data_IF_737848291146
#
_entry.id   IF_737848291146
#
_cell.length_a   1.000
_cell.length_b   1.000
_cell.length_c   1.000
_cell.angle_alpha   90.00
_cell.angle_beta   90.00
_cell.angle_gamma   90.00
#
_symmetry.space_group_name_H-M   'P 1'
#
loop_
_entity.id
_entity.type
_entity.pdbx_description
1 polymer ?
#
# COMPACT_ATOMS: atom_id res chain seq x y z
N UNK A 1 40.13 -11.44 -27.91
CA UNK A 1 39.03 -13.12 -28.42
C UNK A 1 37.57 -13.01 -28.30
N UNK A 2 36.72 -13.04 -28.67
CA UNK A 2 35.21 -13.64 -27.91
C UNK A 2 34.73 -12.76 -27.47
N UNK A 3 33.42 -12.49 -27.31
CA UNK A 3 32.14 -12.35 -28.29
C UNK A 3 31.18 -13.37 -27.08
N UNK A 4 30.37 -12.84 -26.52
CA UNK A 4 28.79 -12.08 -26.96
C UNK A 4 28.25 -12.92 -26.22
N UNK A 5 27.04 -12.52 -25.32
CA UNK A 5 26.31 -12.99 -24.68
C UNK A 5 24.72 -11.85 -25.14
N UNK A 6 23.88 -12.53 -25.73
CA UNK A 6 23.17 -11.80 -26.56
C UNK A 6 21.78 -11.55 -25.36
N UNK A 7 21.51 -10.58 -25.23
CA UNK A 7 20.05 -10.20 -24.51
C UNK A 7 19.40 -10.46 -25.34
N UNK A 8 18.10 -11.64 -25.11
CA UNK A 8 16.88 -11.73 -25.99
C UNK A 8 16.22 -10.99 -24.96
N UNK A 9 15.84 -9.99 -25.29
CA UNK A 9 14.41 -8.99 -24.75
C UNK A 9 12.77 -9.40 -25.68
N UNK A 10 12.81 -10.58 -24.91
CA UNK A 10 10.83 -11.04 -25.71
C UNK A 10 10.04 -9.65 -25.13
N UNK A 11 10.13 -8.87 -26.68
CA UNK A 11 9.13 -8.13 -26.99
C UNK A 11 7.63 -9.54 -27.65
N UNK A 12 6.84 -8.52 -25.95
CA UNK A 12 5.66 -9.38 -26.22
C UNK A 12 4.78 -7.81 -27.02
N UNK A 13 4.49 -8.66 -28.24
CA UNK A 13 3.51 -7.96 -29.15
C UNK A 13 2.17 -7.72 -28.72
N UNK A 14 1.44 -6.67 -28.35
CA UNK A 14 0.16 -6.27 -28.54
C UNK A 14 -0.49 -6.16 -30.01
N UNK A 15 -1.26 -7.32 -30.28
CA UNK A 15 -2.22 -7.81 -31.19
C UNK A 15 -3.25 -7.27 -30.63
N UNK A 16 -3.88 -6.11 -31.62
CA UNK A 16 -5.34 -5.87 -31.20
C UNK A 16 -6.02 -6.51 -32.29
N UNK A 17 -7.22 -7.29 -31.50
CA UNK A 17 -8.47 -8.04 -32.22
C UNK A 17 -9.54 -6.81 -32.20
N UNK A 18 -9.90 -5.80 -33.28
CA UNK A 18 -10.69 -5.49 -33.52
C UNK A 18 -11.48 -5.99 -34.65
N UNK A 19 -12.72 -5.93 -34.45
CA UNK A 19 -13.59 -6.77 -35.55
C UNK A 19 -14.96 -7.92 -35.57
N UNK A 20 -15.95 -7.98 -34.92
CA UNK A 20 -16.67 -8.62 -35.97
C UNK A 20 -18.29 -7.57 -35.20
N UNK A 21 -18.41 -6.83 -35.79
CA UNK A 21 -20.10 -6.45 -35.94
C UNK A 21 -21.03 -7.07 -36.82
N UNK A 22 -22.11 -7.88 -36.06
CA UNK A 22 -22.71 -8.77 -36.98
C UNK A 22 -24.22 -8.59 -36.95
N UNK A 23 -24.76 -7.99 -37.24
CA UNK A 23 -26.63 -7.92 -36.82
C UNK A 23 -27.47 -9.01 -37.50
N UNK A 24 -28.17 -9.34 -36.82
CA UNK A 24 -29.09 -10.34 -37.39
C UNK A 24 -30.23 -9.48 -36.50
N UNK A 25 -31.23 -9.78 -37.32
CA UNK A 25 -33.05 -9.41 -37.29
C UNK A 25 -33.55 -10.63 -35.89
N UNK A 26 -34.57 -10.71 -35.39
CA UNK A 26 -35.63 -11.11 -34.77
C UNK A 26 -36.68 -11.56 -36.29
N UNK A 27 -37.61 -12.97 -35.38
CA UNK A 27 -38.52 -13.07 -35.93
C UNK A 27 -39.82 -13.13 -34.49
N UNK A 28 -40.73 -13.05 -34.52
CA UNK A 28 -41.92 -12.25 -33.54
C UNK A 28 -42.90 -14.12 -33.45
N UNK A 29 -43.00 -14.62 -32.25
CA UNK A 29 -44.56 -15.20 -31.82
C UNK A 29 -45.03 -16.97 -32.13
N UNK A 30 -45.97 -17.30 -32.02
CA UNK A 30 -46.77 -17.08 -30.69
C UNK A 30 -46.99 -17.76 -29.55
N UNK A 31 -47.74 -17.48 -28.71
CA UNK A 31 -48.42 -18.21 -27.71
C UNK A 31 -48.91 -20.15 -27.75
N UNK A 32 -48.23 -20.44 -26.55
CA UNK A 32 -49.26 -21.21 -26.06
C UNK A 32 -49.01 -21.64 -24.15
N UNK A 33 -50.24 -21.04 -24.02
CA UNK A 33 -50.90 -21.95 -22.71
C UNK A 33 -50.95 -23.07 -23.06
N UNK A 34 -50.22 -24.02 -21.33
CA UNK A 34 -51.15 -24.92 -20.57
C UNK A 34 -50.41 -25.08 -19.46
N UNK A 35 -50.74 -25.13 -18.50
CA UNK A 35 -51.48 -25.94 -16.76
C UNK A 35 -50.40 -26.54 -15.82
N UNK A 36 -50.81 -26.11 -14.99
CA UNK A 36 -50.25 -25.94 -13.44
C UNK A 36 -49.73 -27.93 -12.93
N UNK A 37 -48.78 -28.33 -12.18
CA UNK A 37 -48.95 -29.10 -11.61
C UNK A 37 -48.11 -28.51 -10.34
N UNK A 38 -48.32 -28.52 -9.14
CA UNK A 38 -48.41 -28.93 -7.97
C UNK A 38 -46.89 -29.70 -7.30
N UNK A 39 -45.29 -29.83 -7.35
CA UNK A 39 -44.84 -30.50 -6.71
C UNK A 39 -43.97 -29.77 -5.25
N UNK A 40 -44.40 -30.58 -4.77
CA UNK A 40 -43.65 -30.48 -3.26
C UNK A 40 -42.47 -30.16 -2.81
N UNK A 41 -42.11 -29.30 -1.76
CA UNK A 41 -41.03 -28.92 -1.58
C UNK A 41 -40.12 -29.70 -1.10
N UNK A 42 -38.62 -29.63 -1.83
CA UNK A 42 -37.74 -29.95 -1.01
C UNK A 42 -36.92 -29.07 -0.78
N UNK A 43 -36.63 -28.58 0.91
CA UNK A 43 -35.59 -27.64 1.41
C UNK A 43 -34.48 -28.05 1.13
N UNK A 44 -33.37 -27.71 -0.04
CA UNK A 44 -32.27 -27.87 0.06
C UNK A 44 -31.72 -27.52 1.65
N UNK A 45 -31.14 -28.21 1.87
CA UNK A 45 -30.70 -27.91 3.46
C UNK A 45 -29.04 -27.46 2.97
N UNK A 46 -29.19 -26.29 2.77
CA UNK A 46 -27.30 -25.79 2.30
C UNK A 46 -26.65 -26.19 3.87
N UNK A 47 -25.76 -27.28 3.35
CA UNK A 47 -24.58 -27.55 4.42
C UNK A 47 -23.44 -26.66 4.93
N UNK A 48 -24.08 -25.82 6.33
CA UNK A 48 -22.88 -25.18 6.67
C UNK A 48 -21.34 -25.98 6.14
N UNK A 49 -20.70 -24.94 5.32
CA UNK A 49 -19.05 -25.62 5.17
C UNK A 49 -18.46 -25.99 6.23
N UNK A 50 -17.97 -27.24 5.96
CA UNK A 50 -17.44 -28.08 6.68
C UNK A 50 -15.95 -27.00 7.65
N UNK A 51 -15.87 -26.83 9.06
CA UNK A 51 -15.19 -25.96 9.74
C UNK A 51 -13.43 -26.58 10.02
N UNK A 52 -13.09 -26.86 8.99
CA UNK A 52 -11.75 -27.69 9.25
C UNK A 52 -11.05 -27.22 8.32
N UNK A 53 -10.72 -26.05 7.42
CA UNK A 53 -10.16 -25.49 6.64
C UNK A 53 -9.12 -24.51 7.14
N UNK A 54 -8.14 -24.46 7.91
CA UNK A 54 -6.89 -23.54 8.73
C UNK A 54 -7.39 -21.95 7.83
N UNK A 55 -7.69 -20.78 8.99
CA UNK A 55 -7.96 -19.83 8.62
C UNK A 55 -6.32 -19.11 8.22
N UNK A 56 -6.08 -18.25 7.75
CA UNK A 56 -4.82 -17.42 7.22
C UNK A 56 -4.26 -17.29 8.22
N UNK A 57 -5.11 -16.50 9.54
CA UNK A 57 -4.19 -16.41 10.66
C UNK A 57 -3.91 -17.77 11.28
N UNK A 58 -4.25 -18.93 11.29
CA UNK A 58 -3.66 -19.70 11.64
C UNK A 58 -2.66 -20.80 10.39
N UNK A 59 -2.16 -20.68 9.67
CA UNK A 59 -1.33 -20.82 8.77
C UNK A 59 -0.28 -19.71 8.72
N UNK A 60 -0.14 -18.64 8.41
CA UNK A 60 0.87 -17.46 9.03
C UNK A 60 1.55 -17.27 10.30
N UNK A 61 0.31 -17.32 11.17
CA UNK A 61 0.72 -17.11 12.28
C UNK A 61 0.08 -17.83 13.37
N UNK A 62 0.59 -19.28 13.64
CA UNK A 62 0.45 -20.77 14.20
C UNK A 62 0.59 -20.12 15.85
N UNK A 63 -1.05 -20.03 16.54
CA UNK A 63 -1.01 -19.70 17.91
C UNK A 63 -0.58 -20.39 18.64
N UNK A 64 0.41 -20.29 19.42
CA UNK A 64 0.89 -21.20 20.30
C UNK A 64 -0.16 -21.55 22.18
N UNK A 65 -0.83 -20.34 21.49
CA UNK A 65 -1.31 -20.82 22.62
C UNK A 65 -3.06 -20.11 22.54
N UNK A 66 -4.76 -20.29 22.51
CA UNK A 66 -5.85 -19.49 22.30
C UNK A 66 -5.81 -19.16 23.86
N UNK A 67 -5.67 -18.97 24.85
CA UNK A 67 -5.85 -18.70 26.03
C UNK A 67 -5.43 -17.83 26.32
N UNK A 68 -4.22 -16.90 25.71
CA UNK A 68 -3.96 -15.79 26.02
C UNK A 68 -4.53 -14.77 25.48
N UNK A 69 -5.73 -14.57 24.56
CA UNK A 69 -6.36 -13.78 24.34
C UNK A 69 -7.21 -13.06 24.86
N UNK A 70 -7.77 -13.53 26.50
CA UNK A 70 -8.80 -12.93 27.38
C UNK A 70 -8.38 -11.77 27.89
N UNK A 71 -7.16 -11.96 28.68
CA UNK A 71 -6.74 -10.78 29.55
C UNK A 71 -5.57 -9.46 28.91
N UNK A 72 -5.97 -9.14 27.89
CA UNK A 72 -5.38 -7.72 27.24
C UNK A 72 -6.28 -6.83 27.87
N UNK A 73 -6.32 -6.25 29.19
CA UNK A 73 -6.74 -5.29 30.33
C UNK A 73 -5.63 -4.71 31.00
N UNK A 74 -4.79 -3.62 30.29
CA UNK A 74 -4.12 -2.49 31.12
C UNK A 74 -2.91 -3.19 31.94
N UNK A 75 -2.25 -3.96 31.65
CA UNK A 75 -0.69 -3.56 32.38
C UNK A 75 -0.04 -3.35 31.47
N UNK A 76 0.64 -1.53 30.96
CA UNK A 76 2.10 -1.33 30.59
C UNK A 76 3.08 -1.73 30.76
N UNK A 77 3.66 -2.98 31.06
CA UNK A 77 4.38 -3.20 31.88
C UNK A 77 5.86 -2.00 30.85
N UNK A 78 6.43 -1.24 30.75
CA UNK A 78 7.73 -1.06 30.55
C UNK A 78 8.13 -1.58 29.74
N UNK A 79 8.15 -1.82 28.31
CA UNK A 79 8.99 -2.97 27.39
C UNK A 79 10.43 -2.80 27.74
N UNK A 80 11.06 -3.68 28.42
CA UNK A 80 12.34 -3.81 28.95
C UNK A 80 13.08 -4.64 27.81
N UNK A 81 13.71 -3.39 27.02
CA UNK A 81 14.55 -4.08 26.15
C UNK A 81 16.13 -2.60 25.87
N UNK A 82 16.82 -3.48 25.11
CA UNK A 82 18.44 -2.25 24.74
C UNK A 82 17.24 -0.91 23.92
N UNK A 83 18.15 -0.20 23.99
CA UNK A 83 18.24 1.14 23.19
C UNK A 83 18.25 1.15 21.97
N UNK A 84 18.58 2.26 20.94
CA UNK A 84 18.70 2.53 19.73
C UNK A 84 20.33 1.79 19.46
N UNK A 85 20.69 1.40 18.58
CA UNK A 85 20.27 1.55 16.93
C UNK A 85 18.85 0.79 16.68
N UNK A 86 17.46 0.98 16.76
CA UNK A 86 16.59 -0.12 16.51
C UNK A 86 16.37 -0.70 15.47
N UNK A 87 15.75 -2.02 15.33
CA UNK A 87 15.23 -2.49 14.00
C UNK A 87 14.96 -1.69 13.45
N UNK A 88 14.58 -1.35 11.94
CA UNK A 88 13.82 -1.21 10.91
C UNK A 88 12.74 -2.11 10.39
N UNK A 89 11.28 -1.55 10.43
CA UNK A 89 10.07 -2.60 10.00
C UNK A 89 10.05 -1.77 8.66
N UNK A 90 10.41 -1.93 7.11
CA UNK A 90 9.53 -1.97 6.22
C UNK A 90 8.23 -2.71 6.21
N UNK A 91 6.96 -1.45 5.69
CA UNK A 91 5.98 -2.22 5.82
C UNK A 91 5.19 -1.51 4.13
N UNK A 92 4.34 -2.39 4.06
CA UNK A 92 4.12 -2.54 2.81
C UNK A 92 2.53 -1.86 2.46
N UNK A 93 2.01 -0.88 1.37
CA UNK A 93 0.88 -0.42 1.39
C UNK A 93 -0.14 -1.58 0.83
N UNK A 94 -1.27 -0.84 -0.09
CA UNK A 94 -2.55 -1.58 -0.47
C UNK A 94 -2.05 -2.52 -1.51
N UNK A 95 -2.40 -2.95 -1.61
CA UNK A 95 -2.22 -4.71 -2.59
C UNK A 95 -0.75 -4.97 -2.47
N UNK A 96 -0.20 -4.87 -1.22
CA UNK A 96 1.43 -4.93 -1.39
C UNK A 96 2.07 -6.59 -1.00
N UNK A 97 2.98 -7.08 -0.61
CA UNK A 97 3.18 -8.56 -0.32
C UNK A 97 4.68 -8.47 0.16
N UNK A 98 5.39 -9.31 0.56
CA UNK A 98 6.98 -9.57 0.97
C UNK A 98 7.26 -9.99 -0.11
N UNK A 99 7.00 -10.84 -1.14
CA UNK A 99 7.87 -11.65 -2.05
C UNK A 99 6.77 -12.20 -3.21
N UNK A 100 6.81 -11.81 -4.17
CA UNK A 100 6.02 -12.80 -5.06
C UNK A 100 7.19 -13.30 -6.23
N UNK A 101 7.64 -14.44 -6.05
CA UNK A 101 8.91 -15.19 -7.14
C UNK A 101 9.93 -14.30 -5.97
N UNK A 102 11.00 -13.91 -7.37
CA UNK A 102 12.07 -13.01 -7.30
C UNK A 102 11.75 -11.41 -7.15
N UNK A 103 10.67 -10.95 -6.56
CA UNK A 103 10.30 -9.47 -7.33
C UNK A 103 9.66 -9.48 -5.13
N UNK A 104 10.24 -8.60 -4.38
CA UNK A 104 9.97 -7.99 -3.25
C UNK A 104 9.25 -6.52 -3.14
N UNK A 105 8.08 -6.20 -2.63
CA UNK A 105 7.84 -4.59 -2.80
C UNK A 105 8.50 -3.80 -2.49
N UNK A 106 9.17 -3.59 -0.93
CA UNK A 106 10.81 -2.77 -1.31
C UNK A 106 11.89 -3.80 -2.28
N UNK A 107 11.63 -3.16 -3.92
CA UNK A 107 12.34 -4.02 -4.31
C UNK A 107 14.23 -3.63 -4.15
N UNK A 108 14.72 -4.71 -3.37
CA UNK A 108 16.38 -4.58 -3.22
C UNK A 108 16.62 -3.76 -2.01
N UNK A 109 15.81 -3.21 -1.77
CA UNK A 109 15.92 -2.15 -0.01
C UNK A 109 16.19 -2.86 0.86
N UNK A 110 15.80 -4.16 1.62
CA UNK A 110 16.10 -4.95 2.99
C UNK A 110 17.44 -5.10 2.36
N UNK A 111 17.50 -6.21 1.41
CA UNK A 111 18.50 -6.65 1.01
C UNK A 111 20.07 -6.03 0.68
N UNK A 112 19.74 -4.49 0.72
CA UNK A 112 20.74 -3.44 0.57
C UNK A 112 21.31 -2.90 1.79
N UNK A 113 20.14 -2.35 2.87
CA UNK A 113 20.31 -1.95 4.25
C UNK A 113 20.93 -3.45 5.01
N UNK A 114 20.82 -4.20 5.00
CA UNK A 114 21.55 -5.10 5.77
C UNK A 114 22.65 -5.53 5.49
N UNK A 115 23.25 -5.49 4.10
CA UNK A 115 24.23 -5.38 3.33
C UNK A 115 25.31 -4.43 4.02
N UNK A 116 24.97 -3.57 4.81
CA UNK A 116 25.51 -2.45 6.08
C UNK A 116 25.20 -2.61 7.27
N UNK A 117 24.93 -3.43 7.64
CA UNK A 117 24.59 -3.88 9.13
C UNK A 117 23.28 -3.64 9.42
N UNK A 118 22.10 -3.18 8.86
CA UNK A 118 21.00 -2.65 9.63
C UNK A 118 20.34 -3.91 9.64
N UNK A 119 19.42 -4.06 11.03
CA UNK A 119 18.98 -4.74 11.01
C UNK A 119 17.59 -4.46 10.60
N UNK A 120 17.23 -5.31 9.71
CA UNK A 120 15.61 -4.83 8.89
C UNK A 120 14.84 -6.12 8.70
N UNK A 121 13.50 -5.59 9.16
CA UNK A 121 12.51 -6.55 8.49
C UNK A 121 11.41 -6.43 7.51
N UNK A 122 10.70 -7.18 7.04
CA UNK A 122 9.50 -6.63 6.42
C UNK A 122 8.56 -7.38 6.54
N UNK A 123 7.57 -6.52 7.01
CA UNK A 123 5.86 -6.66 7.80
C UNK A 123 5.17 -7.33 6.30
N UNK A 124 4.99 -8.63 7.05
CA UNK A 124 3.27 -8.89 5.46
C UNK A 124 2.19 -9.37 6.50
N UNK A 125 1.58 -8.42 6.24
CA UNK A 125 -0.02 -8.47 6.44
C UNK A 125 -0.96 -8.46 5.15
N UNK A 126 -2.32 -8.55 5.52
CA UNK A 126 -3.63 -8.82 4.27
C UNK A 126 -3.15 -7.68 3.08
N UNK A 127 -3.23 -7.67 2.02
CA UNK A 127 -2.91 -6.96 0.42
C UNK A 127 -4.18 -6.12 1.23
N UNK A 128 -5.60 -6.75 0.88
CA UNK A 128 -6.54 -5.83 1.48
C UNK A 128 -7.59 -5.71 2.28
N UNK A 129 -7.30 -4.75 3.07
CA UNK A 129 -8.03 -5.03 4.42
C UNK A 129 -8.41 -3.12 4.39
N UNK A 130 -8.82 -3.16 5.67
CA UNK A 130 -9.09 -1.97 6.57
C UNK A 130 -7.92 -1.69 7.06
N UNK A 131 -7.89 -0.13 7.27
CA UNK A 131 -6.43 -0.14 8.39
C UNK A 131 -6.44 -0.75 9.55
N UNK A 132 -7.51 -0.61 10.15
CA UNK A 132 -7.88 -1.52 11.74
C UNK A 132 -7.31 -2.98 11.80
N UNK A 133 -7.64 -3.79 10.79
CA UNK A 133 -7.32 -5.43 10.38
C UNK A 133 -5.74 -5.83 10.37
N UNK A 134 -5.13 -4.91 9.38
CA UNK A 134 -3.68 -4.79 8.87
C UNK A 134 -2.83 -4.19 10.16
N UNK A 135 -3.41 -3.37 11.22
CA UNK A 135 -2.66 -2.75 12.29
C UNK A 135 -2.35 -3.56 12.97
N UNK A 136 -3.69 -4.82 13.45
CA UNK A 136 -3.72 -6.00 14.57
C UNK A 136 -2.28 -6.64 14.19
N UNK A 137 -2.23 -6.84 12.45
CA UNK A 137 -1.27 -8.00 12.36
C UNK A 137 0.26 -7.40 11.83
N UNK A 138 0.39 -6.27 12.05
CA UNK A 138 1.31 -5.03 12.15
C UNK A 138 1.97 -5.19 13.40
N UNK A 139 1.14 -5.12 14.87
CA UNK A 139 1.05 -5.28 16.10
C UNK A 139 1.78 -6.47 16.23
N UNK A 140 1.11 -7.21 16.30
CA UNK A 140 1.75 -9.09 16.05
C UNK A 140 3.37 -8.83 15.74
N UNK A 141 3.27 -8.54 14.57
CA UNK A 141 4.84 -8.34 13.66
C UNK A 141 5.72 -7.34 14.56
N UNK A 142 5.66 -6.21 15.05
CA UNK A 142 6.11 -5.64 15.84
C UNK A 142 6.91 -6.42 16.84
N UNK A 143 5.50 -6.99 17.81
CA UNK A 143 6.09 -7.68 18.89
C UNK A 143 6.87 -9.06 18.78
N UNK A 144 7.09 -9.58 18.04
CA UNK A 144 7.56 -10.68 17.11
C UNK A 144 9.27 -10.05 16.72
N UNK A 145 9.54 -9.08 16.49
CA UNK A 145 10.42 -8.00 15.75
C UNK A 145 11.28 -7.66 17.46
N UNK A 146 10.42 -7.34 18.32
CA UNK A 146 10.87 -6.88 19.23
C UNK A 146 11.52 -8.48 20.36
N UNK A 147 10.63 -9.39 20.38
CA UNK A 147 11.61 -10.69 20.80
C UNK A 147 12.61 -11.15 20.66
N UNK A 148 12.55 -11.17 19.11
CA UNK A 148 13.53 -12.06 18.07
C UNK A 148 14.86 -11.16 18.63
N UNK A 149 15.00 -9.68 18.38
CA UNK A 149 16.05 -8.69 18.97
C UNK A 149 16.22 -8.38 19.80
N UNK A 150 15.56 -8.37 20.87
CA UNK A 150 15.52 -7.81 22.58
C UNK A 150 15.53 -6.24 22.35
N UNK A 151 15.07 -5.49 21.45
CA UNK A 151 14.54 -4.37 20.91
C UNK A 151 13.79 -3.73 22.18
N UNK A 152 14.09 -2.79 22.86
CA UNK A 152 12.83 -1.69 23.30
C UNK A 152 11.41 -0.97 22.35
N UNK A 153 12.01 -0.87 21.15
CA UNK A 153 11.64 0.01 20.05
C UNK A 153 12.03 -0.69 19.00
N UNK A 154 11.00 -0.13 17.48
CA UNK A 154 11.24 -0.63 16.71
C UNK A 154 11.07 1.16 15.40
N UNK A 155 12.00 1.33 14.48
CA UNK A 155 11.57 2.00 13.56
C UNK A 155 10.60 1.36 12.60
N UNK A 156 9.19 2.34 12.29
CA UNK A 156 8.89 1.72 10.76
C UNK A 156 8.76 2.68 9.53
N UNK A 157 9.23 1.84 8.15
CA UNK A 157 9.39 2.87 7.17
C UNK A 157 7.88 2.45 6.51
N UNK A 158 7.01 2.93 6.40
CA UNK A 158 5.63 2.73 5.66
C UNK A 158 5.58 3.39 4.42
N UNK A 159 4.48 2.38 3.37
CA UNK A 159 4.27 2.73 2.21
C UNK A 159 2.94 3.21 2.07
N UNK A 160 2.26 3.97 1.24
CA UNK A 160 1.24 4.28 0.97
C UNK A 160 -0.36 3.49 2.40
N UNK A 161 -0.96 3.01 1.99
CA UNK A 161 -1.67 2.34 3.22
C UNK A 161 -1.08 2.16 4.52
N UNK A 162 0.03 1.70 4.36
CA UNK A 162 1.04 1.05 5.40
C UNK A 162 1.55 2.15 6.30
N UNK A 163 1.33 2.95 5.99
CA UNK A 163 1.21 4.68 7.07
C UNK A 163 0.13 4.67 7.83
N UNK A 164 -0.83 4.53 7.06
CA UNK A 164 -2.09 4.37 7.70
C UNK A 164 -2.34 3.39 8.85
N UNK A 165 -2.32 1.83 8.77
CA UNK A 165 -2.38 1.17 9.56
C UNK A 165 -1.12 0.77 10.21
N UNK A 166 -0.50 1.66 10.42
CA UNK A 166 0.78 1.95 11.30
C UNK A 166 0.93 2.83 12.23
N UNK A 167 -0.54 4.23 11.88
CA UNK A 167 -0.76 5.20 12.32
C UNK A 167 -1.93 4.43 13.80
N UNK A 168 -3.06 3.77 13.09
CA UNK A 168 -4.16 2.73 14.14
C UNK A 168 -3.38 2.16 14.65
N UNK A 169 -2.41 1.82 14.51
CA UNK A 169 -1.67 0.43 15.51
C UNK A 169 -1.03 1.49 16.74
N UNK A 170 -0.24 2.50 16.28
CA UNK A 170 0.33 3.50 17.45
C UNK A 170 -0.83 4.24 18.28
N UNK A 171 -1.83 4.68 17.56
CA UNK A 171 -2.64 5.63 18.43
C UNK A 171 -3.89 4.39 18.77
N UNK A 172 -4.59 3.62 18.28
CA UNK A 172 -5.77 3.19 18.45
C UNK A 172 -5.28 1.48 19.30
N UNK A 173 -4.10 1.45 18.40
CA UNK A 173 -3.81 -0.24 19.60
C UNK A 173 -3.10 0.39 20.69
N UNK A 174 -2.07 1.38 20.99
CA UNK A 174 -1.71 1.84 22.07
C UNK A 174 0.08 1.24 22.09
N UNK A 175 0.32 1.29 20.89
CA UNK A 175 2.10 0.62 20.41
C UNK A 175 2.95 2.48 20.48
N UNK A 176 2.47 3.25 21.03
CA UNK A 176 3.21 4.69 20.94
C UNK A 176 4.16 4.66 21.90
N UNK A 177 4.84 3.35 23.01
CA UNK A 177 5.91 3.00 23.33
C UNK A 177 6.71 2.34 23.10
N UNK A 178 6.06 1.20 21.68
CA UNK A 178 6.85 0.56 20.88
C UNK A 178 7.41 0.96 19.67
N UNK A 179 7.12 1.86 19.56
CA UNK A 179 8.23 2.71 18.43
C UNK A 179 8.27 4.11 18.35
N UNK A 180 9.93 4.01 17.92
CA UNK A 180 10.47 5.48 17.88
C UNK A 180 10.49 6.03 16.76
N UNK A 181 10.22 5.96 15.90
CA UNK A 181 9.90 6.40 14.84
C UNK A 181 9.23 5.85 13.63
N UNK A 182 8.13 6.62 13.07
CA UNK A 182 7.35 6.34 12.07
C UNK A 182 7.35 7.07 10.85
N UNK A 183 8.50 6.26 9.51
CA UNK A 183 8.43 7.42 8.50
C UNK A 183 7.33 6.90 7.68
N UNK A 184 7.18 7.85 7.09
CA UNK A 184 5.82 7.40 5.97
C UNK A 184 6.16 8.14 4.51
N UNK A 185 6.06 7.19 3.53
CA UNK A 185 6.09 7.25 1.98
C UNK A 185 5.34 7.65 1.42
N UNK A 186 4.60 8.61 0.95
CA UNK A 186 3.13 8.80 0.08
C UNK A 186 1.77 8.69 0.44
N UNK A 187 1.83 7.91 1.92
CA UNK A 187 0.52 7.99 2.59
C UNK A 187 -0.42 8.72 2.64
N UNK A 188 -1.40 8.04 1.82
CA UNK A 188 -2.87 9.19 1.79
C UNK A 188 -3.32 9.59 3.33
N UNK A 189 -2.55 10.54 3.96
CA UNK A 189 -3.08 10.67 5.48
C UNK A 189 -4.15 11.68 5.21
N UNK A 190 -4.56 12.55 4.06
CA UNK A 190 -5.95 13.14 4.19
C UNK A 190 -6.96 12.29 3.07
N UNK A 191 -6.22 11.44 2.53
CA UNK A 191 -7.30 10.22 1.77
C UNK A 191 -6.96 10.50 0.48
N UNK A 192 -7.72 9.78 -0.54
CA UNK A 192 -6.91 10.24 -2.03
C UNK A 192 -8.27 10.02 -2.60
N UNK A 193 -8.56 11.25 -3.23
CA UNK A 193 -10.18 10.87 -4.02
C UNK A 193 -10.25 9.90 -5.70
N UNK A 194 -8.85 9.15 -5.46
CA UNK A 194 -8.87 7.85 -6.63
C UNK A 194 -9.77 6.82 -5.70
N UNK A 195 -9.77 6.66 -4.43
CA UNK A 195 -10.18 5.92 -3.93
C UNK A 195 -12.36 6.66 -3.43
N UNK A 196 -12.55 7.45 -3.28
CA UNK A 196 -13.45 7.94 -3.36
C UNK A 196 -14.48 8.17 -4.92
N UNK A 197 -13.59 7.90 -5.72
CA UNK A 197 -14.13 7.68 -7.46
C UNK A 197 -14.42 5.89 -7.37
N UNK A 198 -13.43 5.42 -6.76
CA UNK A 198 -13.65 4.08 -7.38
C UNK A 198 -14.94 3.56 -6.50
N UNK A 199 -15.07 3.97 -5.17
CA UNK A 199 -16.64 3.94 -4.42
C UNK A 199 -17.63 4.43 -4.96
N UNK A 200 -17.21 4.97 -6.31
CA UNK A 200 -18.71 5.98 -6.20
C UNK A 200 -19.21 7.20 -5.90
N UNK A 201 -18.34 7.47 -4.89
CA UNK A 201 -18.38 8.59 -4.07
C UNK A 201 -18.10 10.39 -5.28
N UNK A 202 -17.84 9.88 -6.17
CA UNK A 202 -17.51 11.12 -6.90
C UNK A 202 -17.47 10.78 -8.28
N UNK A 203 -18.62 11.14 -9.50
CA UNK A 203 -19.02 10.79 -10.23
C UNK A 203 -17.96 10.91 -11.23
N UNK A 204 -17.78 9.63 -12.25
CA UNK A 204 -16.58 10.08 -13.20
C UNK A 204 -15.70 8.26 -13.37
N UNK A 205 -16.19 7.66 -12.30
CA UNK A 205 -15.84 6.02 -12.83
C UNK A 205 -15.90 5.86 -14.01
N UNK A 206 -15.23 5.49 -14.88
CA UNK A 206 -15.59 4.83 -16.31
C UNK A 206 -14.98 3.61 -16.48
N UNK A 207 -15.82 2.87 -16.65
CA UNK A 207 -15.26 1.33 -17.05
C UNK A 207 -13.97 0.92 -17.33
N UNK A 208 -13.34 1.84 -18.07
CA UNK A 208 -11.57 2.36 -18.20
C UNK A 208 -10.73 2.43 -16.75
N UNK A 209 -11.43 3.64 -16.23
CA UNK A 209 -10.54 3.40 -14.71
C UNK A 209 -10.58 2.30 -14.09
N UNK A 210 -11.99 1.57 -13.94
CA UNK A 210 -11.92 0.19 -13.08
C UNK A 210 -10.99 -0.60 -13.39
N UNK A 211 -10.85 -0.69 -14.77
CA UNK A 211 -10.19 -1.80 -15.53
C UNK A 211 -8.69 -0.87 -15.31
N UNK A 212 -8.71 0.21 -15.26
CA UNK A 212 -7.00 0.79 -14.83
C UNK A 212 -6.72 -0.09 -13.60
N UNK A 213 -8.06 0.32 -12.17
CA UNK A 213 -7.20 -0.34 -11.32
C UNK A 213 -7.38 -1.52 -11.33
N UNK A 214 -7.88 -2.55 -11.70
CA UNK A 214 -8.07 -4.21 -12.24
C UNK A 214 -6.85 -4.44 -12.79
N UNK A 215 -6.42 -3.69 -13.42
CA UNK A 215 -5.20 -3.81 -14.35
C UNK A 215 -3.85 -3.77 -13.40
N UNK A 216 -3.75 -2.77 -12.77
CA UNK A 216 -2.83 -2.61 -11.98
C UNK A 216 -2.67 -3.81 -10.65
N UNK A 217 -3.39 -4.40 -10.51
CA UNK A 217 -3.32 -5.24 -9.68
C UNK A 217 -3.73 -6.71 -9.71
N UNK A 218 -4.18 -6.98 -11.08
CA UNK A 218 -4.81 -8.41 -11.64
C UNK A 218 -3.60 -9.28 -11.83
N UNK A 219 -2.40 -9.28 -11.91
CA UNK A 219 -1.33 -10.00 -12.36
C UNK A 219 -0.46 -9.98 -10.91
N UNK A 220 -0.90 -9.80 -9.95
CA UNK A 220 0.06 -9.49 -8.21
C UNK A 220 -0.85 -10.74 -7.62
N UNK A 221 -1.95 -10.81 -7.89
CA UNK A 221 -2.88 -11.98 -6.99
C UNK A 221 -3.97 -13.16 -7.59
N UNK A 222 -3.48 -14.02 -7.17
CA UNK A 222 -3.97 -15.31 -7.76
C UNK A 222 -6.04 -15.25 -6.95
N UNK A 223 -6.80 -15.95 -7.71
CA UNK A 223 -8.19 -15.62 -7.43
C UNK A 223 -8.51 -16.16 -6.12
N UNK A 224 -7.51 -16.81 -5.17
CA UNK A 224 -7.80 -17.67 -4.30
C UNK A 224 -7.58 -16.79 -3.30
N UNK A 225 -6.56 -15.59 -3.32
CA UNK A 225 -6.07 -14.63 -2.25
C UNK A 225 -7.29 -13.08 -2.13
N UNK A 226 -8.49 -13.30 -3.53
CA UNK A 226 -9.22 -12.15 -3.39
C UNK A 226 -10.05 -12.41 -2.61
N UNK A 227 -10.28 -13.11 -1.11
CA UNK A 227 -11.46 -13.05 -0.43
C UNK A 227 -10.74 -12.12 0.48
N UNK A 228 -10.19 -11.21 0.13
CA UNK A 228 -9.80 -10.18 1.34
C UNK A 228 -10.55 -8.88 1.03
N UNK A 229 -10.95 -8.08 1.61
CA UNK A 229 -11.93 -7.06 1.30
C UNK A 229 -11.59 -5.35 0.64
N UNK A 230 -11.12 -5.90 -0.09
CA UNK A 230 -11.45 -4.37 -1.08
C UNK A 230 -11.99 -3.52 -0.56
N UNK A 231 -12.62 -3.46 -0.71
CA UNK A 231 -13.81 -2.15 -0.06
C UNK A 231 -13.54 -1.82 1.09
N UNK A 232 -13.29 -2.35 2.23
CA UNK A 232 -12.57 -1.38 3.40
C UNK A 232 -11.09 -1.06 3.16
N UNK A 233 -10.28 -1.73 2.16
CA UNK A 233 -9.32 -0.75 2.21
C UNK A 233 -9.32 0.47 1.22
N UNK A 234 -10.32 0.37 0.49
CA UNK A 234 -10.47 1.36 -0.28
C UNK A 234 -11.43 2.54 0.38
N UNK A 235 -12.26 2.02 1.18
CA UNK A 235 -12.57 3.45 2.42
C UNK A 235 -11.77 4.00 3.40
N UNK A 236 -10.64 3.22 3.88
CA UNK A 236 -10.03 3.29 5.11
C UNK A 236 -8.90 4.45 3.88
N UNK A 237 -8.93 4.49 2.26
CA UNK A 237 -7.82 5.13 1.49
C UNK A 237 -8.64 7.08 1.20
N UNK A 238 -10.20 6.82 1.45
CA UNK A 238 -11.08 7.88 0.85
C UNK A 238 -10.63 8.93 1.62
N UNK A 239 -10.82 10.57 0.71
CA UNK A 239 -10.98 11.50 1.44
C UNK A 239 -11.76 11.87 2.27
N UNK A 240 -12.82 11.20 2.20
CA UNK A 240 -14.15 10.86 2.99
C UNK A 240 -13.88 10.81 4.37
N UNK A 241 -13.76 9.25 4.60
CA UNK A 241 -13.13 8.80 5.69
C UNK A 241 -12.01 9.32 6.89
N UNK A 242 -11.27 9.78 5.98
CA UNK A 242 -9.52 10.60 5.94
C UNK A 242 -9.52 11.05 7.92
N UNK A 243 -10.99 12.52 7.34
CA UNK A 243 -11.15 13.36 8.75
C UNK A 243 -11.74 12.46 9.99
N UNK A 244 -12.59 11.28 9.94
CA UNK A 244 -12.67 10.78 10.85
C UNK A 244 -11.49 9.88 11.65
N UNK A 245 -11.18 9.14 10.75
CA UNK A 245 -9.70 8.62 10.94
C UNK A 245 -8.55 9.36 11.75
N UNK A 246 -8.27 10.44 11.16
CA UNK A 246 -7.62 11.35 11.67
C UNK A 246 -7.74 11.76 13.15
N UNK A 247 -9.27 12.09 13.50
CA UNK A 247 -10.02 12.38 14.63
C UNK A 247 -9.52 11.11 15.84
N UNK A 248 -9.84 9.92 15.62
CA UNK A 248 -9.89 8.82 15.94
C UNK A 248 -8.13 8.29 16.23
N UNK A 249 -7.49 8.42 15.72
CA UNK A 249 -5.76 8.12 15.77
C UNK A 249 -4.74 9.54 16.01
N UNK A 250 -4.69 10.08 16.76
CA UNK A 250 -3.70 11.09 17.06
C UNK A 250 -2.61 10.84 17.21
N UNK A 251 -1.73 11.70 17.12
CA UNK A 251 -0.23 11.27 17.16
C UNK A 251 0.38 11.23 18.36
N UNK A 252 0.91 9.80 18.54
CA UNK A 252 1.21 9.52 20.00
C UNK A 252 2.93 10.44 20.19
N UNK A 253 2.84 11.44 21.40
CA UNK A 253 3.82 12.15 21.85
C UNK A 253 4.96 11.71 21.83
N UNK A 254 5.33 9.86 22.61
CA UNK A 254 6.50 9.22 22.54
C UNK A 254 6.71 8.91 20.97
N UNK A 255 6.33 9.32 19.91
CA UNK A 255 6.44 8.84 18.66
C UNK A 255 7.03 9.94 17.85
N UNK A 256 8.14 9.81 16.75
CA UNK A 256 9.00 10.73 15.80
C UNK A 256 7.88 10.52 14.76
N UNK A 257 7.49 11.57 14.14
CA UNK A 257 6.59 11.23 12.70
C UNK A 257 7.15 11.91 11.75
N UNK A 258 7.41 11.05 10.62
CA UNK A 258 8.41 12.00 9.66
C UNK A 258 7.16 11.57 8.37
N UNK A 259 7.44 12.39 7.13
CA UNK A 259 6.76 12.37 5.82
C UNK A 259 7.37 12.30 4.60
N UNK A 260 7.32 11.57 3.52
CA UNK A 260 7.80 12.27 2.15
C UNK A 260 7.11 11.88 1.22
N UNK A 261 6.34 12.60 0.26
CA UNK A 261 6.08 12.95 -1.04
C UNK A 261 6.65 11.93 -2.32
N UNK A 262 6.08 11.36 -2.91
CA UNK A 262 6.07 11.08 -4.72
C UNK A 262 5.63 12.60 -5.61
N UNK A 263 6.38 12.28 -6.43
CA UNK A 263 5.92 13.90 -7.32
C UNK A 263 6.08 12.94 -9.01
N UNK A 264 5.29 13.16 -9.86
CA UNK A 264 5.40 12.35 -10.97
C UNK A 264 4.58 13.06 -12.21
N UNK A 265 4.53 14.11 -12.24
CA UNK A 265 4.26 14.83 -13.66
C UNK A 265 5.08 15.74 -14.23
N UNK A 266 4.67 16.31 -15.12
CA UNK A 266 5.26 17.05 -16.12
C UNK A 266 5.39 18.76 -15.60
N UNK A 267 5.08 18.60 -14.03
CA UNK A 267 5.24 20.21 -13.65
C UNK A 267 5.26 19.83 -12.26
N UNK A 268 6.85 19.80 -12.52
CA UNK A 268 8.42 19.74 -11.15
C UNK A 268 8.25 21.02 -10.34
N UNK A 269 7.55 22.38 -10.76
CA UNK A 269 8.08 23.14 -10.09
C UNK A 269 7.36 24.26 -8.95
N UNK A 270 7.86 23.47 -7.60
CA UNK A 270 7.43 23.33 -6.84
C UNK A 270 7.00 23.70 -4.93
N UNK A 271 6.38 25.44 -5.26
CA UNK A 271 6.29 25.39 -3.76
C UNK A 271 5.37 24.63 -2.74
N UNK A 272 4.71 23.46 -2.89
CA UNK A 272 3.99 22.10 -2.31
C UNK A 272 5.29 21.47 -1.63
N UNK A 273 6.71 21.36 -2.36
CA UNK A 273 7.42 20.81 -1.61
C UNK A 273 8.65 21.57 -1.11
N UNK A 274 8.53 22.80 -1.32
CA UNK A 274 9.75 23.67 -1.43
C UNK A 274 10.34 24.52 0.08
N UNK A 275 9.45 24.30 1.70
CA UNK A 275 9.81 24.69 2.96
C UNK A 275 11.01 22.77 3.22
N UNK A 276 10.64 22.02 2.59
CA UNK A 276 11.58 20.65 3.03
C UNK A 276 12.57 20.44 3.23
N UNK A 277 13.26 20.05 3.85
CA UNK A 277 14.85 19.33 4.39
C UNK A 277 15.78 19.54 2.42
N UNK A 278 14.81 18.31 2.00
CA UNK A 278 15.42 18.10 1.17
C UNK A 278 14.70 18.69 -0.30
N UNK A 279 14.26 20.00 -0.43
CA UNK A 279 13.51 20.94 -1.63
C UNK A 279 14.22 20.66 -2.74
N UNK A 280 15.56 20.83 -2.30
CA UNK A 280 16.46 21.56 -3.56
C UNK A 280 16.99 19.95 -4.48
N UNK A 281 16.63 19.00 -4.20
CA UNK A 281 17.02 17.85 -5.33
C UNK A 281 16.40 18.49 -6.57
N UNK A 282 17.61 18.56 -7.78
CA UNK A 282 17.15 18.80 -8.86
C UNK A 282 15.89 18.70 -9.86
N UNK A 283 15.38 19.95 -10.26
CA UNK A 283 14.02 19.74 -10.86
C UNK A 283 14.09 18.70 -11.87
N UNK A 284 14.10 17.28 -11.80
CA UNK A 284 14.23 16.19 -12.38
C UNK A 284 12.79 15.89 -12.89
N UNK A 285 12.80 15.65 -13.97
CA UNK A 285 11.67 15.36 -15.01
C UNK A 285 11.35 13.70 -14.21
N UNK A 286 10.36 13.37 -13.53
CA UNK A 286 9.77 11.82 -12.88
C UNK A 286 8.47 11.53 -14.51
N UNK A 287 8.32 10.70 -15.41
CA UNK A 287 7.13 10.34 -16.13
C UNK A 287 6.62 9.45 -14.75
N UNK A 288 5.29 9.81 -15.03
CA UNK A 288 4.28 9.19 -14.53
C UNK A 288 4.14 7.79 -15.00
N UNK A 289 4.20 6.76 -14.96
CA UNK A 289 3.95 4.75 -15.04
C UNK A 289 2.68 5.04 -15.81
N UNK A 290 2.27 4.73 -17.29
CA UNK A 290 1.20 5.37 -18.46
C UNK A 290 -0.17 4.83 -17.55
N UNK A 291 0.01 3.76 -16.81
CA UNK A 291 -1.65 3.34 -16.22
C UNK A 291 -1.30 3.90 -15.06
N UNK A 292 -0.69 4.62 -14.26
CA UNK A 292 -0.96 6.09 -13.34
C UNK A 292 -1.80 7.39 -14.19
N UNK A 293 -1.50 7.21 -15.61
CA UNK A 293 -2.03 8.39 -15.90
C UNK A 293 -3.41 9.25 -15.64
N UNK A 294 -4.31 8.49 -15.80
CA UNK A 294 -5.38 8.76 -15.41
C UNK A 294 -5.88 9.32 -13.74
N UNK A 295 -5.12 8.61 -12.81
CA UNK A 295 -5.61 9.01 -11.68
C UNK A 295 -5.11 10.06 -11.39
N UNK A 296 -3.54 10.22 -11.73
CA UNK A 296 -2.56 11.47 -11.45
C UNK A 296 -3.78 12.84 -11.84
N UNK A 297 -3.99 12.46 -13.09
CA UNK A 297 -4.89 13.43 -13.80
C UNK A 297 -6.27 13.83 -13.41
N UNK A 298 -6.65 12.99 -12.39
CA UNK A 298 -8.28 12.98 -11.67
C UNK A 298 -7.85 13.82 -10.12
N UNK A 299 -6.17 13.29 -9.37
CA UNK A 299 -5.83 13.96 -8.63
C UNK A 299 -5.70 15.36 -8.44
N UNK A 300 -4.91 16.03 -9.96
CA UNK A 300 -4.47 16.87 -10.78
C UNK A 300 -6.17 18.43 -10.49
N UNK A 301 -6.67 17.51 -11.33
CA UNK A 301 -8.72 18.11 -11.54
C UNK A 301 -8.09 19.53 -12.16
N UNK A 302 -8.89 20.64 -11.48
CA UNK A 302 -8.41 22.09 -12.41
C UNK A 302 -7.17 22.63 -11.65
N UNK A 303 -6.98 22.10 -10.46
CA UNK A 303 -5.51 22.97 -9.75
C UNK A 303 -4.42 22.19 -9.49
N UNK A 304 -3.50 21.95 -10.87
CA UNK A 304 -2.79 20.91 -10.84
C UNK A 304 -1.28 21.41 -10.69
N UNK A 305 -1.11 22.39 -10.27
CA UNK A 305 0.26 22.90 -9.53
C UNK A 305 0.12 23.26 -7.81
N UNK A 306 -1.23 22.87 -7.20
CA UNK A 306 -1.87 22.69 -5.63
C UNK A 306 -1.75 20.82 -5.64
N UNK A 307 -2.10 20.58 -6.73
CA UNK A 307 -2.31 18.87 -6.75
C UNK A 307 -1.50 18.13 -7.31
N UNK A 308 0.11 18.65 -6.60
CA UNK A 308 1.16 17.71 -7.47
C UNK A 308 0.58 16.52 -6.33
N UNK A 309 1.28 15.25 -7.11
CA UNK A 309 1.23 13.85 -6.89
C UNK A 309 2.03 12.43 -7.62
N UNK A 310 1.65 11.91 -6.71
CA UNK A 310 2.90 10.41 -7.23
C UNK A 310 1.83 9.59 -8.52
N UNK A 311 0.93 10.37 -8.75
CA UNK A 311 -0.30 9.04 -9.57
C UNK A 311 -1.21 8.41 -8.70
N UNK A 312 -1.07 8.34 -7.28
CA UNK A 312 -2.24 7.63 -6.37
C UNK A 312 -2.67 8.90 -5.53
N UNK A 313 -1.59 9.73 -4.93
CA UNK A 313 -1.65 10.41 -3.47
C UNK A 313 -1.22 11.62 -3.74
N UNK A 314 -1.83 12.92 -3.54
CA UNK A 314 -0.99 14.14 -3.71
C UNK A 314 -0.10 14.00 -2.25
N UNK A 315 0.91 15.25 -2.64
CA UNK A 315 2.37 15.90 -1.23
C UNK A 315 0.75 16.18 -0.76
N UNK A 316 0.07 16.84 -0.78
CA UNK A 316 -0.85 17.78 0.47
C UNK A 316 -1.52 16.44 1.49
N UNK A 317 -1.57 15.66 0.36
CA UNK A 317 -2.26 14.28 1.55
C UNK A 317 -1.04 13.28 2.10
N UNK A 318 -0.03 13.55 1.44
CA UNK A 318 1.09 12.73 1.75
C UNK A 318 1.93 13.21 3.23
N UNK A 319 1.53 14.50 3.33
CA UNK A 319 1.94 15.10 4.09
C UNK A 319 1.63 14.93 5.74
N UNK A 320 2.67 14.77 6.57
CA UNK A 320 2.36 14.40 8.08
C UNK A 320 3.41 14.74 9.10
N UNK A 321 3.30 15.02 10.04
CA UNK A 321 4.39 15.29 11.39
C UNK A 321 5.31 15.86 10.26
N UNK A 322 6.62 15.91 10.96
CA UNK A 322 7.67 16.38 9.98
C UNK A 322 7.47 16.46 8.58
N UNK A 323 7.46 17.02 7.73
CA UNK A 323 7.52 16.74 6.12
C UNK A 323 8.96 16.61 5.94
N UNK A 324 10.15 16.19 5.43
CA UNK A 324 10.98 15.90 4.63
C UNK A 324 11.57 16.12 3.37
N UNK A 325 10.22 15.97 2.82
CA UNK A 325 10.17 16.50 1.24
C UNK A 325 9.50 15.66 0.34
N UNK A 326 9.65 15.90 -1.22
CA UNK A 326 9.24 15.07 -2.22
C UNK A 326 10.43 14.84 -3.06
N UNK A 327 10.38 13.75 -3.47
CA UNK A 327 11.20 12.32 -4.31
C UNK A 327 10.90 12.22 -5.70
N UNK A 328 11.61 12.76 -6.76
CA UNK A 328 11.15 12.38 -8.53
C UNK A 328 10.34 11.02 -8.65
N UNK A 329 9.99 10.28 -8.27
CA UNK A 329 9.03 8.61 -8.34
C UNK A 329 7.32 9.24 -8.17
N UNK A 330 6.86 8.55 -9.15
CA UNK A 330 5.65 7.60 -8.61
C UNK A 330 5.72 6.77 -7.95
N UNK A 331 4.28 6.55 -7.53
CA UNK A 331 3.87 5.49 -6.61
C UNK A 331 4.54 4.42 -6.65
N UNK A 332 5.15 3.80 -7.36
CA UNK A 332 5.35 2.38 -7.61
C UNK A 332 6.91 2.56 -8.09
N UNK A 333 7.48 3.62 -8.44
CA UNK A 333 8.91 3.92 -8.18
C UNK A 333 9.34 4.29 -6.85
N UNK A 334 9.03 4.60 -6.11
CA UNK A 334 8.87 5.03 -4.71
C UNK A 334 9.82 3.60 -4.10
N UNK A 335 8.87 2.40 -4.45
CA UNK A 335 9.72 1.12 -3.89
C UNK A 335 10.05 0.81 -4.74
N UNK A 336 10.11 1.11 -5.86
CA UNK A 336 11.27 0.27 -6.75
C UNK A 336 10.36 -0.85 -7.82
N UNK A 337 9.15 -0.27 -7.83
CA UNK A 337 8.00 -1.55 -8.57
C UNK A 337 8.16 -1.31 -10.03
N UNK A 338 7.68 -2.70 -10.86
CA UNK A 338 7.62 -1.86 -12.36
C UNK A 338 8.88 -1.39 -12.67
N UNK A 339 9.79 -2.29 -12.56
CA UNK A 339 11.31 -2.25 -14.00
C UNK A 339 11.57 -0.60 -13.93
N UNK A 340 11.56 0.08 -12.90
CA UNK A 340 12.03 1.64 -13.37
C UNK A 340 12.06 2.54 -14.52
N UNK A 341 10.98 2.37 -15.18
CA UNK A 341 10.90 3.51 -16.39
C UNK A 341 10.69 4.71 -15.84
N UNK A 342 10.00 5.36 -14.96
CA UNK A 342 10.67 6.34 -14.52
C UNK A 342 12.01 6.87 -13.68
N UNK A 343 12.61 6.22 -13.42
CA UNK A 343 13.97 6.37 -12.65
C UNK A 343 14.84 6.39 -13.74
N UNK A 344 14.69 5.74 -15.04
CA UNK A 344 16.00 6.33 -16.41
C UNK A 344 15.43 7.57 -16.46
N UNK A 345 14.41 8.26 -16.22
CA UNK A 345 14.77 9.66 -16.69
C UNK A 345 14.53 10.82 -15.40
N UNK A 346 14.16 10.82 -14.53
CA UNK A 346 14.69 11.16 -13.18
C UNK A 346 15.67 10.70 -12.51
N UNK A 347 16.23 9.61 -12.61
CA UNK A 347 17.37 9.20 -12.47
C UNK A 347 17.28 9.21 -10.97
N UNK A 348 16.12 8.69 -10.37
CA UNK A 348 15.86 8.50 -8.92
C UNK A 348 16.27 7.38 -9.13
N UNK A 349 17.05 7.39 -7.41
CA UNK A 349 17.43 5.85 -6.71
C UNK A 349 16.55 5.30 -5.24
N UNK A 350 15.70 4.66 -5.56
CA UNK A 350 14.86 4.40 -4.28
C UNK A 350 15.53 3.75 -3.39
N UNK A 351 16.80 2.82 -3.88
CA UNK A 351 17.68 1.81 -2.68
C UNK A 351 18.31 3.20 -1.48
N UNK A 352 19.15 4.09 -2.35
CA UNK A 352 19.76 5.06 -2.23
C UNK A 352 18.78 6.26 -1.27
N UNK A 353 17.43 6.39 -1.66
CA UNK A 353 16.31 6.94 -1.06
C UNK A 353 16.20 6.30 0.19
N UNK A 354 15.95 5.15 0.38
CA UNK A 354 15.58 4.12 1.96
C UNK A 354 17.23 4.18 2.79
N UNK A 355 18.19 4.48 2.08
CA UNK A 355 19.40 4.37 3.09
C UNK A 355 19.50 5.97 3.73
N UNK A 356 19.41 6.75 2.95
CA UNK A 356 18.94 7.86 3.32
C UNK A 356 18.16 8.32 4.74
N UNK A 357 16.79 7.31 4.07
CA UNK A 357 15.85 7.54 5.41
C UNK A 357 16.45 7.35 6.75
N UNK A 358 17.50 5.68 6.38
CA UNK A 358 17.47 5.12 7.88
C UNK A 358 18.99 6.45 8.28
N UNK A 359 19.92 6.31 7.70
CA UNK A 359 21.17 7.44 7.94
C UNK A 359 20.53 8.59 8.49
N UNK A 360 19.72 9.49 8.38
CA UNK A 360 18.96 10.32 9.22
C UNK A 360 18.22 10.20 10.09
N UNK A 361 17.65 8.85 10.43
CA UNK A 361 17.20 7.88 11.82
C UNK A 361 17.79 8.08 12.07
N UNK A 362 19.22 6.99 12.20
CA UNK A 362 20.39 6.96 12.79
C UNK A 362 20.79 8.48 13.29
N UNK A 363 21.38 9.28 12.71
CA UNK A 363 21.72 10.95 12.72
C UNK A 363 20.74 11.43 14.02
N UNK A 364 19.36 11.15 13.93
CA UNK A 364 18.54 11.45 15.13
C UNK A 364 18.33 10.76 16.34
N UNK A 365 19.18 9.95 16.37
CA UNK A 365 19.34 8.98 17.47
C UNK A 365 18.37 7.48 17.70
N UNK A 366 17.81 7.31 16.47
CA UNK A 366 16.87 6.30 16.65
C UNK A 366 17.60 4.61 16.31
#
# INVERSE_FOLDING_TARGET
MNRGFALRVCAVSLLALCAHCGANSAPSGPDARVDGAARDGARDVISEPDASEPSFEDVYFPSTDATARADAGADSAAVTGHGPPYPVILHHGFAGFRDIGPINYFFNVARDLRSRGETVYEAEVTPFDSAATRARQLAAFVDRVQRETGSAKVIIIAHSQGGLDSRYMISSLGYGDRVALLVTVSTPHRGTNVADTVLGFIPGATEGFINAIAMLFAWTYNEARMRMDLNASLVSLSEREATAFNAANPDDARVRYWSWAGRSNLRTGVAVCGEARYANEPLRLDSTFLPLAPFAALIEGLDPLNNVNDGMVSVRSARWGEFQGCVPADHFDEVGQIAHTGAILSGFDHVAFYRRIVSDARAAGF
#
